data_IF_882949560225
#
_entry.id   IF_882949560225
#
_cell.length_a   1.000
_cell.length_b   1.000
_cell.length_c   1.000
_cell.angle_alpha   90.00
_cell.angle_beta   90.00
_cell.angle_gamma   90.00
#
_symmetry.space_group_name_H-M   'P 1'
#
loop_
_entity.id
_entity.type
_entity.pdbx_description
1 polymer ?
#
# COMPACT_ATOMS: atom_id res chain seq x y z
N UNK A 1 -11.76 8.81 -0.65
CA UNK A 1 -13.31 8.66 -0.71
C UNK A 1 -13.47 8.68 -2.38
N UNK A 2 -13.02 8.99 -3.04
CA UNK A 2 -13.36 9.19 -4.78
C UNK A 2 -14.16 7.84 -5.49
N UNK A 3 -13.42 6.76 -5.37
CA UNK A 3 -13.97 5.52 -6.22
C UNK A 3 -15.22 5.08 -5.79
N UNK A 4 -15.52 5.34 -4.86
CA UNK A 4 -16.76 4.69 -4.30
C UNK A 4 -18.04 5.78 -4.69
N UNK A 5 -17.44 7.13 -4.18
CA UNK A 5 -18.39 7.98 -4.91
C UNK A 5 -18.52 8.03 -6.20
N UNK A 6 -17.38 7.35 -7.19
CA UNK A 6 -17.71 7.63 -8.63
C UNK A 6 -18.57 6.73 -8.70
N UNK A 7 -18.79 5.50 -8.62
CA UNK A 7 -19.21 4.35 -8.63
C UNK A 7 -20.74 4.71 -8.33
N UNK A 8 -21.02 5.17 -7.28
CA UNK A 8 -22.20 5.28 -7.08
C UNK A 8 -22.74 6.68 -7.66
N UNK A 9 -22.18 7.45 -8.26
CA UNK A 9 -22.71 8.65 -9.35
C UNK A 9 -23.22 8.43 -10.58
N UNK A 10 -22.47 6.94 -11.57
CA UNK A 10 -22.25 6.46 -12.30
C UNK A 10 -23.56 4.91 -11.79
N UNK A 11 -24.51 4.95 -11.19
CA UNK A 11 -25.84 4.17 -10.40
C UNK A 11 -25.52 3.18 -10.36
N UNK A 12 -24.57 2.70 -9.73
CA UNK A 12 -23.78 1.61 -8.84
C UNK A 12 -25.20 1.71 -7.07
N UNK A 13 -25.60 1.03 -6.86
CA UNK A 13 -26.44 0.85 -5.70
C UNK A 13 -25.43 0.84 -4.57
N UNK A 14 -25.46 1.94 -4.04
CA UNK A 14 -25.21 1.80 -2.03
C UNK A 14 -24.92 0.53 -1.45
N UNK A 15 -25.97 -0.15 -1.45
CA UNK A 15 -25.95 -1.35 -0.56
C UNK A 15 -25.34 -2.39 -1.06
N UNK A 16 -25.23 -2.49 -2.83
CA UNK A 16 -24.09 -3.31 -3.17
C UNK A 16 -23.12 -3.08 -3.20
N UNK A 17 -22.21 -1.79 -2.87
CA UNK A 17 -21.08 -0.88 -2.72
C UNK A 17 -20.23 -1.61 -1.95
N UNK A 18 -19.12 -2.33 -1.65
CA UNK A 18 -18.48 -2.86 -0.56
C UNK A 18 -16.99 -2.42 -0.95
N UNK A 19 -16.54 -1.74 0.64
CA UNK A 19 -15.39 -0.77 0.61
C UNK A 19 -13.83 -1.86 0.77
N UNK A 20 -13.06 -2.10 0.04
CA UNK A 20 -11.95 -2.97 0.30
C UNK A 20 -11.26 -2.28 1.62
N UNK A 21 -11.07 -3.37 2.28
CA UNK A 21 -9.67 -2.47 3.47
C UNK A 21 -8.50 -3.99 2.97
N UNK A 22 -7.38 -3.25 2.62
CA UNK A 22 -5.95 -3.47 2.47
C UNK A 22 -5.60 -4.06 3.64
N UNK A 23 -5.09 -5.33 3.74
CA UNK A 23 -4.13 -5.84 5.11
C UNK A 23 -2.48 -5.75 5.01
N UNK A 24 -2.27 -5.24 3.64
CA UNK A 24 -1.45 -4.94 3.17
C UNK A 24 -0.75 -4.08 2.83
N UNK A 25 0.65 -3.18 2.45
CA UNK A 25 1.25 -2.17 2.54
C UNK A 25 1.87 -2.37 0.85
N UNK A 26 2.04 -1.21 0.22
CA UNK A 26 3.37 -1.24 -1.09
C UNK A 26 4.51 -0.50 -0.10
N UNK A 27 5.17 -1.22 -0.93
CA UNK A 27 6.88 -1.05 -0.53
C UNK A 27 7.86 -0.69 -1.31
N UNK A 28 8.26 0.55 -1.23
CA UNK A 28 9.91 0.95 -2.14
C UNK A 28 10.80 1.31 -2.03
N UNK A 29 11.71 0.64 -2.88
CA UNK A 29 13.35 1.17 -2.10
C UNK A 29 13.53 2.69 -2.67
N UNK A 30 13.89 3.83 -1.40
CA UNK A 30 14.02 5.40 -2.06
C UNK A 30 15.21 5.29 -2.78
N UNK A 31 15.80 5.96 -3.85
CA UNK A 31 16.85 6.26 -4.53
C UNK A 31 17.96 7.34 -3.45
N UNK A 32 17.42 8.00 -2.77
CA UNK A 32 17.78 8.94 -1.51
C UNK A 32 17.41 8.05 -0.23
N UNK A 33 17.91 7.50 0.47
CA UNK A 33 18.23 6.99 2.02
C UNK A 33 17.20 7.97 2.67
N UNK A 34 17.34 9.03 2.64
CA UNK A 34 17.21 10.46 3.88
C UNK A 34 15.89 11.37 2.85
N UNK A 35 15.40 11.21 1.98
CA UNK A 35 14.25 11.46 1.11
C UNK A 35 12.91 10.43 1.89
N UNK A 36 12.44 10.08 2.84
CA UNK A 36 11.18 9.55 3.04
C UNK A 36 10.03 10.15 2.92
N UNK A 37 9.75 11.74 2.13
CA UNK A 37 8.70 12.19 1.76
C UNK A 37 7.45 12.10 0.45
N UNK A 38 6.28 11.95 0.92
CA UNK A 38 5.45 11.13 -0.36
C UNK A 38 6.01 11.81 -1.61
N UNK A 39 5.97 11.12 -2.93
CA UNK A 39 6.71 11.36 -3.95
C UNK A 39 8.14 11.42 -4.14
N UNK A 40 8.71 11.10 -2.87
CA UNK A 40 10.20 10.98 -3.40
C UNK A 40 10.30 9.73 -4.71
N UNK A 41 11.36 10.32 -4.75
CA UNK A 41 12.24 9.32 -6.45
C UNK A 41 12.58 8.16 -6.03
N UNK A 42 11.98 6.65 -6.29
CA UNK A 42 12.77 5.15 -6.44
C UNK A 42 12.97 4.61 -7.09
N UNK A 43 13.82 3.69 -6.75
CA UNK A 43 14.85 2.87 -7.75
C UNK A 43 13.62 1.41 -7.91
N UNK A 44 12.75 1.51 -7.70
CA UNK A 44 11.26 0.55 -8.25
C UNK A 44 10.57 -0.12 -6.90
N UNK A 45 10.47 -1.17 -6.62
CA UNK A 45 9.81 -2.03 -5.33
C UNK A 45 10.68 -2.26 -4.48
N UNK A 46 10.05 -1.93 -3.41
CA UNK A 46 11.07 -2.47 -2.17
C UNK A 46 11.13 -4.08 -1.85
N UNK A 47 12.23 -4.30 -1.30
CA UNK A 47 12.06 -5.82 -1.32
C UNK A 47 11.37 -6.58 -0.76
N UNK A 48 11.50 -7.79 -0.89
CA UNK A 48 9.99 -9.19 -0.74
C UNK A 48 10.02 -9.11 1.16
N UNK A 49 9.01 -9.46 1.23
CA UNK A 49 8.55 -9.81 2.84
C UNK A 49 9.53 -11.03 3.01
N UNK A 50 9.31 -11.87 4.04
CA UNK A 50 10.15 -13.17 4.55
C UNK A 50 8.85 -14.15 3.95
N UNK A 51 7.97 -13.73 3.85
CA UNK A 51 6.49 -14.86 4.13
C UNK A 51 5.71 -13.91 2.85
N UNK A 52 5.05 -13.02 2.61
CA UNK A 52 4.69 -12.91 1.28
C UNK A 52 5.17 -12.91 0.09
N UNK A 53 7.02 -12.65 0.06
CA UNK A 53 7.88 -13.28 -0.89
C UNK A 53 7.55 -12.52 -2.15
N UNK A 54 7.13 -11.78 -2.39
CA UNK A 54 6.89 -10.77 -2.99
C UNK A 54 7.39 -8.89 -3.45
N UNK A 55 8.12 -8.71 -4.09
CA UNK A 55 8.52 -7.42 -4.13
C UNK A 55 7.54 -6.49 -4.43
N UNK A 56 7.80 -5.66 -3.35
CA UNK A 56 7.13 -4.19 -2.89
C UNK A 56 5.95 -4.26 -2.37
N UNK A 57 5.39 -5.90 -2.37
CA UNK A 57 4.26 -5.94 -1.11
C UNK A 57 4.39 -6.23 0.24
N UNK A 58 3.69 -6.33 1.46
CA UNK A 58 4.45 -6.34 2.48
C UNK A 58 2.83 -6.59 3.42
N UNK A 59 2.99 -8.05 4.27
CA UNK A 59 1.86 -7.85 4.85
C UNK A 59 1.82 -7.54 6.55
N UNK A 60 0.38 -6.98 6.67
CA UNK A 60 0.76 -6.23 7.88
C UNK A 60 1.43 -6.32 9.32
N UNK A 61 1.84 -8.16 9.26
CA UNK A 61 2.66 -8.83 10.11
C UNK A 61 3.97 -8.22 9.40
N UNK A 62 4.00 -8.51 8.70
CA UNK A 62 5.62 -7.97 8.37
C UNK A 62 6.12 -6.67 8.26
N UNK A 63 4.94 -5.74 8.62
CA UNK A 63 5.16 -4.22 8.71
C UNK A 63 5.87 -4.06 9.88
N UNK A 64 4.81 -5.03 11.35
CA UNK A 64 4.87 -4.87 12.22
C UNK A 64 5.72 -5.50 13.07
N UNK A 65 6.57 -6.44 12.44
CA UNK A 65 7.88 -7.30 12.90
C UNK A 65 9.54 -6.16 12.21
N UNK A 66 8.69 -5.34 11.23
CA UNK A 66 10.27 -4.18 10.83
C UNK A 66 10.82 -3.66 11.94
N UNK A 67 11.93 -3.57 12.71
CA UNK A 67 12.26 -2.75 13.61
C UNK A 67 12.73 -1.36 13.59
N UNK A 68 12.39 -0.73 11.91
CA UNK A 68 12.77 0.52 11.48
C UNK A 68 11.56 1.51 12.21
N UNK A 69 10.56 0.41 12.56
CA UNK A 69 9.07 1.38 12.41
C UNK A 69 8.73 1.86 14.12
N UNK A 70 9.56 1.54 14.78
CA UNK A 70 9.10 1.73 16.17
C UNK A 70 10.39 2.51 16.79
#
# INVERSE_FOLDING_TARGET
DYILYYWKKHGAPASKLMAGLPTYGRTFSLKNPFDTAIGAPTLGPGPAGIYTRQPGIWSYYEILQDREIV
#
